data_IF_078960898816
#
_entry.id   IF_078960898816
#
_cell.length_a   1.000
_cell.length_b   1.000
_cell.length_c   1.000
_cell.angle_alpha   90.00
_cell.angle_beta   90.00
_cell.angle_gamma   90.00
#
_symmetry.space_group_name_H-M   'P 1'
#
loop_
_entity.id
_entity.type
_entity.pdbx_description
1 polymer ?
#
# COMPACT_ATOMS: atom_id res chain seq x y z
N UNK A 1 13.64 39.46 -10.62
CA UNK A 1 14.28 38.28 -9.83
C UNK A 1 13.15 38.73 -8.77
N UNK A 2 12.21 38.01 -8.51
CA UNK A 2 11.55 37.79 -7.29
C UNK A 2 11.79 36.14 -7.21
N UNK A 3 11.94 36.04 -5.35
CA UNK A 3 12.43 34.88 -4.80
C UNK A 3 11.64 34.03 -5.09
N UNK A 4 12.30 32.56 -5.97
CA UNK A 4 11.27 31.39 -5.73
C UNK A 4 10.71 31.30 -4.40
N UNK A 5 8.95 31.31 -3.82
CA UNK A 5 9.09 30.74 -2.58
C UNK A 5 8.64 28.91 -2.89
N UNK A 6 9.31 28.34 -3.38
CA UNK A 6 8.59 27.20 -4.02
C UNK A 6 9.30 26.36 -2.36
N UNK A 7 10.05 26.56 -1.40
CA UNK A 7 10.41 25.57 -0.78
C UNK A 7 9.96 25.88 0.78
N UNK A 8 8.74 26.27 0.91
CA UNK A 8 8.33 25.93 2.48
C UNK A 8 7.53 24.41 2.66
N UNK A 9 8.70 23.96 2.83
CA UNK A 9 8.39 22.20 3.35
C UNK A 9 7.20 21.85 4.42
N UNK A 10 6.07 21.18 3.57
CA UNK A 10 5.03 21.28 4.27
C UNK A 10 4.67 20.28 5.55
N UNK A 11 4.67 20.99 6.59
CA UNK A 11 4.40 20.15 7.97
C UNK A 11 3.92 19.32 8.53
N UNK A 12 3.98 18.05 7.86
CA UNK A 12 3.11 16.81 8.45
C UNK A 12 2.30 16.88 9.87
N UNK A 13 1.09 17.11 9.80
CA UNK A 13 0.76 16.78 11.41
C UNK A 13 0.61 15.74 12.34
N UNK A 14 0.24 15.19 13.75
CA UNK A 14 0.71 14.90 14.34
C UNK A 14 0.18 13.08 13.99
N UNK A 15 -0.87 13.43 13.25
CA UNK A 15 -2.11 12.26 13.09
C UNK A 15 -1.82 11.64 11.39
N UNK A 16 -1.23 12.74 10.97
CA UNK A 16 -0.49 11.83 9.23
C UNK A 16 0.96 11.29 9.71
N UNK A 17 1.38 11.86 10.50
CA UNK A 17 3.22 11.09 11.30
C UNK A 17 2.98 9.82 11.75
N UNK A 18 1.51 9.69 12.84
CA UNK A 18 1.61 8.31 13.61
C UNK A 18 0.94 7.66 12.60
N UNK A 19 -0.31 7.42 11.51
CA UNK A 19 -0.23 7.12 10.26
C UNK A 19 1.01 6.41 9.39
N UNK A 20 2.08 6.62 9.40
CA UNK A 20 3.42 6.54 8.50
C UNK A 20 3.85 5.83 10.00
N UNK A 21 3.54 6.06 10.80
CA UNK A 21 4.96 5.07 11.91
C UNK A 21 4.31 3.63 12.50
N UNK A 22 3.21 3.40 12.00
CA UNK A 22 2.37 2.21 12.53
C UNK A 22 2.55 1.47 11.43
N UNK A 23 2.27 2.18 10.38
CA UNK A 23 2.69 1.09 8.97
C UNK A 23 3.87 1.29 8.84
N UNK A 24 4.59 1.72 8.71
CA UNK A 24 6.16 1.13 8.73
C UNK A 24 6.60 0.03 9.61
N UNK A 25 6.11 0.37 10.95
CA UNK A 25 6.55 -1.10 11.93
C UNK A 25 5.85 -1.91 12.33
N UNK A 26 4.35 -2.09 11.42
CA UNK A 26 3.70 -2.98 11.03
C UNK A 26 4.42 -3.87 10.03
N UNK A 27 4.84 -3.52 8.97
CA UNK A 27 5.76 -4.32 8.73
C UNK A 27 4.75 -5.14 7.17
N UNK A 28 3.69 -4.50 7.24
CA UNK A 28 2.71 -5.02 6.33
C UNK A 28 2.87 -4.40 4.80
N UNK A 29 3.50 -3.42 4.81
CA UNK A 29 3.32 -2.19 3.69
C UNK A 29 4.71 -1.63 2.82
N UNK A 30 4.88 -1.75 1.76
CA UNK A 30 5.85 -1.12 0.92
C UNK A 30 5.67 0.47 1.18
N UNK A 31 7.20 1.04 0.96
CA UNK A 31 7.03 2.26 0.75
C UNK A 31 6.41 3.63 0.01
N UNK A 32 6.00 2.78 -1.03
CA UNK A 32 4.97 3.33 -1.77
C UNK A 32 3.37 3.60 -1.20
N UNK A 33 3.11 2.56 -0.39
CA UNK A 33 1.56 1.82 -0.37
C UNK A 33 1.64 3.01 0.69
N UNK A 34 2.68 3.12 1.87
CA UNK A 34 2.51 4.00 2.84
C UNK A 34 2.57 5.48 2.30
N UNK A 35 3.64 6.22 1.48
CA UNK A 35 3.12 7.38 1.06
C UNK A 35 2.21 7.68 0.31
N UNK A 36 1.31 6.61 -0.38
CA UNK A 36 0.19 7.24 -1.17
C UNK A 36 -0.46 7.14 -0.25
N UNK A 37 -1.15 6.39 0.69
CA UNK A 37 -1.85 6.13 1.79
C UNK A 37 -1.80 7.70 2.93
N UNK A 38 -1.15 7.94 2.76
CA UNK A 38 -0.84 9.16 3.75
C UNK A 38 -0.72 10.61 3.02
N UNK A 39 -0.46 10.60 1.57
CA UNK A 39 -0.81 11.12 1.02
C UNK A 39 -1.80 12.16 0.83
N UNK A 40 -2.78 10.95 0.68
CA UNK A 40 -4.55 11.19 0.39
C UNK A 40 -4.81 12.09 1.37
N UNK A 41 -4.46 11.31 2.89
CA UNK A 41 -5.05 12.39 3.71
C UNK A 41 -4.91 13.88 3.99
N UNK A 42 -3.88 14.15 3.37
CA UNK A 42 -3.61 15.48 3.80
C UNK A 42 -3.55 16.35 1.93
N UNK A 43 -3.99 16.02 0.98
CA UNK A 43 -4.29 16.51 -0.60
C UNK A 43 -5.11 17.17 -0.21
N UNK A 44 -5.20 18.75 -0.27
CA UNK A 44 -6.61 19.50 0.06
C UNK A 44 -6.35 20.69 -1.18
N UNK A 45 -6.96 20.45 -2.20
CA UNK A 45 -6.98 21.28 -3.09
C UNK A 45 -7.73 22.90 -2.77
N UNK A 46 -8.38 23.00 -1.32
CA UNK A 46 -8.72 24.47 -0.91
C UNK A 46 -7.84 24.84 -0.66
N UNK A 47 -6.28 23.80 0.02
CA UNK A 47 -5.27 24.72 0.45
C UNK A 47 -4.04 24.96 -0.44
N UNK A 48 -4.03 24.23 -1.68
CA UNK A 48 -3.64 24.18 -2.53
C UNK A 48 -2.34 23.34 -2.63
N UNK A 49 -2.42 22.12 -1.71
CA UNK A 49 -1.36 21.05 -1.30
C UNK A 49 -2.23 19.89 -2.20
N UNK A 50 -1.54 19.55 -3.58
CA UNK A 50 -1.55 18.79 -4.48
C UNK A 50 -0.64 17.44 -4.42
N UNK A 51 -1.16 16.25 -4.73
CA UNK A 51 -1.14 15.03 -4.53
C UNK A 51 0.45 14.93 -4.54
N UNK A 52 1.34 15.72 -5.75
CA UNK A 52 2.24 15.48 -5.90
C UNK A 52 3.31 15.99 -4.46
N UNK A 53 2.56 17.13 -4.07
CA UNK A 53 3.53 18.10 -3.64
C UNK A 53 3.24 17.10 -1.49
N UNK A 54 2.15 16.45 -1.44
CA UNK A 54 1.78 15.97 -0.17
C UNK A 54 2.48 14.58 -0.15
N UNK A 55 2.68 14.04 -1.61
CA UNK A 55 3.87 12.47 -2.06
C UNK A 55 4.98 13.02 -1.52
N UNK A 56 5.34 14.29 -1.97
CA UNK A 56 6.80 14.91 -1.79
C UNK A 56 7.16 14.54 -0.47
N UNK A 57 6.11 15.25 0.53
CA UNK A 57 6.59 16.02 1.97
C UNK A 57 6.10 14.28 3.09
N UNK A 58 4.84 13.48 2.25
CA UNK A 58 5.19 12.55 2.98
C UNK A 58 6.15 11.55 2.96
N UNK A 59 7.13 10.98 1.61
CA UNK A 59 8.53 10.38 1.58
C UNK A 59 9.71 10.73 2.49
N UNK A 60 9.41 11.97 2.80
CA UNK A 60 10.37 12.35 3.63
C UNK A 60 10.38 11.80 4.83
N UNK A 61 9.29 11.68 5.17
CA UNK A 61 8.72 11.57 6.92
C UNK A 61 8.73 9.38 6.83
N UNK A 62 8.35 9.01 5.65
CA UNK A 62 8.81 7.96 5.16
C UNK A 62 9.97 7.52 5.41
N UNK A 63 10.67 8.18 4.77
CA UNK A 63 11.76 7.63 4.37
C UNK A 63 13.03 7.80 5.82
N UNK A 64 12.99 8.54 6.54
CA UNK A 64 13.34 8.81 8.24
C UNK A 64 12.79 7.61 9.23
N UNK A 65 11.80 7.33 9.02
CA UNK A 65 11.63 5.89 10.03
C UNK A 65 11.75 4.64 9.46
N UNK A 66 11.40 4.57 7.71
CA UNK A 66 12.16 3.46 7.38
C UNK A 66 13.26 2.76 7.75
N UNK A 67 14.65 3.67 7.85
CA UNK A 67 15.61 3.73 8.10
C UNK A 67 16.06 3.44 9.18
N UNK A 68 15.34 4.19 10.42
CA UNK A 68 15.01 3.83 11.94
C UNK A 68 14.56 2.49 12.40
N UNK A 69 13.89 1.93 11.30
CA UNK A 69 12.92 0.36 11.78
C UNK A 69 13.61 -0.39 11.05
N UNK A 70 14.66 -0.87 9.60
CA UNK A 70 15.80 -1.30 9.40
C UNK A 70 16.95 -1.55 10.65
N UNK A 71 17.15 -0.10 11.27
CA UNK A 71 17.77 -0.40 12.33
C UNK A 71 17.43 -0.67 13.35
N UNK A 72 16.35 -0.83 14.01
CA UNK A 72 15.63 -1.57 15.20
C UNK A 72 15.50 -2.93 14.28
N UNK A 73 15.29 -3.28 13.48
CA UNK A 73 15.21 -4.96 12.89
C UNK A 73 16.48 -5.26 13.02
N UNK A 74 18.04 -4.93 12.57
CA UNK A 74 18.88 -5.53 13.27
C UNK A 74 19.49 -5.80 14.27
N UNK A 75 18.66 -5.03 15.12
CA UNK A 75 18.80 -5.20 16.60
C UNK A 75 18.51 -6.65 17.27
N UNK A 76 17.46 -6.76 16.78
CA UNK A 76 16.34 -8.05 17.13
C UNK A 76 16.87 -9.18 17.38
N UNK A 77 16.18 -10.32 17.70
CA UNK A 77 17.07 -11.73 18.55
C UNK A 77 16.40 -12.14 17.27
N UNK A 78 17.24 -13.47 17.08
CA UNK A 78 16.72 -14.28 15.89
C UNK A 78 16.04 -15.26 16.36
N UNK A 79 14.93 -15.11 17.72
CA UNK A 79 14.31 -15.99 17.72
C UNK A 79 12.93 -15.72 17.45
N UNK A 80 11.95 -16.61 16.73
CA UNK A 80 10.55 -16.05 15.77
C UNK A 80 9.78 -15.17 17.17
N UNK A 81 9.42 -14.03 16.72
CA UNK A 81 8.45 -13.16 17.01
C UNK A 81 6.76 -13.57 17.06
N UNK A 82 5.86 -12.69 17.78
CA UNK A 82 4.81 -12.94 17.89
C UNK A 82 4.26 -13.05 16.28
N UNK A 83 4.68 -12.31 15.28
CA UNK A 83 4.38 -12.17 13.99
C UNK A 83 4.38 -13.71 13.42
N UNK A 84 5.82 -13.78 13.32
CA UNK A 84 6.22 -15.50 12.81
C UNK A 84 5.13 -16.55 13.57
N UNK A 85 5.08 -16.69 15.03
CA UNK A 85 4.25 -17.41 15.50
C UNK A 85 3.04 -17.28 14.63
N UNK A 86 2.26 -16.40 14.68
CA UNK A 86 0.76 -16.01 14.35
C UNK A 86 1.16 -16.12 13.02
N UNK A 87 1.78 -16.10 11.96
CA UNK A 87 1.64 -16.34 10.45
C UNK A 87 1.94 -18.18 10.04
N UNK A 88 2.73 -18.38 11.28
CA UNK A 88 2.81 -20.03 11.35
C UNK A 88 1.38 -20.60 11.87
N UNK A 89 0.63 -20.37 12.76
CA UNK A 89 -0.33 -20.68 13.28
C UNK A 89 -1.63 -19.81 11.74
N UNK A 90 -1.60 -19.57 11.34
CA UNK A 90 -2.41 -18.83 10.25
C UNK A 90 -2.59 -19.73 8.83
N UNK A 91 -1.26 -20.39 8.41
CA UNK A 91 -1.00 -20.77 7.67
C UNK A 91 -1.34 -22.47 8.23
N UNK A 92 -1.15 -22.86 9.10
CA UNK A 92 -1.80 -24.24 9.75
C UNK A 92 -3.23 -24.00 10.15
N UNK A 93 -4.02 -23.18 10.08
CA UNK A 93 -5.30 -23.21 10.35
C UNK A 93 -5.65 -23.20 8.69
N UNK A 94 -5.82 -22.49 7.25
CA UNK A 94 -5.62 -22.79 6.65
C UNK A 94 -5.98 -24.05 5.92
N UNK A 95 -4.33 -24.43 5.86
CA UNK A 95 -4.12 -25.88 5.42
C UNK A 95 -5.04 -27.19 5.96
N UNK A 96 -5.13 -26.86 7.44
CA UNK A 96 -5.39 -28.55 8.23
C UNK A 96 -6.91 -28.31 8.68
N UNK A 97 -7.65 -27.00 8.57
CA UNK A 97 -8.90 -26.72 9.35
C UNK A 97 -9.76 -25.97 8.25
N UNK A 98 -9.32 -25.70 7.20
CA UNK A 98 -10.17 -25.29 6.50
C UNK A 98 -10.49 -23.59 7.02
N UNK A 99 -9.75 -22.93 7.63
CA UNK A 99 -10.52 -21.94 8.13
C UNK A 99 -9.04 -20.81 8.04
N UNK A 100 -10.23 -20.10 6.93
CA UNK A 100 -9.73 -18.49 6.41
C UNK A 100 -8.88 -17.65 7.25
N UNK A 101 -7.84 -17.41 7.04
CA UNK A 101 -6.87 -16.85 7.99
C UNK A 101 -6.26 -15.28 7.60
N UNK A 102 -6.75 -14.45 7.78
CA UNK A 102 -6.02 -13.03 7.03
C UNK A 102 -5.25 -12.21 8.32
N UNK A 103 -3.76 -11.82 7.94
CA UNK A 103 -3.48 -11.07 8.81
C UNK A 103 -3.08 -9.24 8.35
N UNK A 104 -3.68 -8.27 9.05
CA UNK A 104 -4.08 -6.69 8.50
C UNK A 104 -4.82 -6.95 7.50
N UNK A 105 -6.21 -7.37 7.78
CA UNK A 105 -7.13 -7.54 6.87
C UNK A 105 -8.13 -6.68 6.63
N UNK A 106 -8.52 -5.57 5.83
CA UNK A 106 -9.37 -4.53 5.35
C UNK A 106 -8.78 -3.44 6.49
N UNK A 107 -10.16 -2.23 6.40
CA UNK A 107 -9.69 -0.71 7.88
C UNK A 107 -10.13 -1.23 9.03
N UNK A 108 -10.90 -1.60 9.22
CA UNK A 108 -12.01 -2.54 10.26
C UNK A 108 -12.46 -3.75 10.29
N UNK A 109 -13.09 -3.99 11.61
CA UNK A 109 -13.99 -5.46 11.75
C UNK A 109 -14.99 -5.50 10.72
N UNK A 110 -15.99 -4.37 10.43
CA UNK A 110 -17.27 -4.30 9.57
C UNK A 110 -16.75 -4.69 8.16
N UNK A 111 -15.51 -4.28 7.50
CA UNK A 111 -15.34 -4.48 5.93
C UNK A 111 -14.91 -5.84 6.02
N UNK A 112 -13.98 -6.28 7.43
CA UNK A 112 -13.48 -7.46 7.36
C UNK A 112 -14.31 -8.32 7.39
N UNK A 113 -15.53 -8.44 7.98
CA UNK A 113 -16.78 -9.47 8.08
C UNK A 113 -17.61 -9.60 6.99
N UNK A 114 -17.43 -8.40 6.18
CA UNK A 114 -18.51 -8.08 4.78
C UNK A 114 -17.14 -8.86 3.60
N UNK A 115 -16.19 -8.58 3.80
CA UNK A 115 -14.96 -8.77 2.70
C UNK A 115 -14.43 -10.37 3.04
N UNK A 116 -14.79 -10.93 4.02
CA UNK A 116 -13.86 -12.52 4.53
C UNK A 116 -14.86 -13.19 3.48
N UNK A 117 -16.33 -13.17 3.33
CA UNK A 117 -16.93 -14.08 2.83
C UNK A 117 -16.99 -14.35 1.37
N UNK A 118 -16.30 -13.43 0.82
CA UNK A 118 -15.89 -13.40 -0.89
C UNK A 118 -14.77 -14.87 -1.18
N UNK A 119 -13.69 -14.56 0.05
CA UNK A 119 -12.60 -15.51 -0.48
C UNK A 119 -13.21 -17.28 0.53
N UNK A 120 -14.38 -17.79 0.85
CA UNK A 120 -14.49 -19.17 0.65
C UNK A 120 -15.01 -19.63 0.10
N UNK A 121 -14.79 -20.39 -0.16
CA UNK A 121 -15.02 -22.15 -0.58
C UNK A 121 -16.29 -22.71 -0.17
N UNK A 122 -16.66 -23.77 -0.35
CA UNK A 122 -17.70 -24.83 0.18
C UNK A 122 -17.27 -25.65 1.77
N UNK A 123 -15.94 -25.88 1.33
CA UNK A 123 -14.99 -26.25 2.34
C UNK A 123 -15.03 -25.58 3.76
N UNK A 124 -15.39 -24.59 3.66
CA UNK A 124 -14.56 -23.42 4.54
C UNK A 124 -15.40 -23.58 6.09
N UNK A 125 -14.56 -23.48 6.85
CA UNK A 125 -15.33 -23.96 8.00
C UNK A 125 -15.75 -22.70 9.17
N UNK A 126 -14.88 -21.71 8.57
CA UNK A 126 -14.53 -20.56 9.16
C UNK A 126 -13.92 -19.40 8.84
N UNK A 127 -13.42 -18.01 9.63
CA UNK A 127 -12.48 -17.52 9.75
C UNK A 127 -11.85 -17.07 10.60
N UNK A 128 -10.70 -16.16 10.47
CA UNK A 128 -9.90 -15.42 11.78
C UNK A 128 -8.81 -14.55 11.32
N UNK A 129 -9.23 -13.29 11.78
CA UNK A 129 -8.25 -11.82 11.02
C UNK A 129 -8.19 -11.28 12.09
N UNK A 130 -7.24 -10.26 11.54
CA UNK A 130 -6.96 -8.60 12.50
C UNK A 130 -6.96 -7.62 11.34
N UNK A 131 -7.64 -6.56 11.74
CA UNK A 131 -7.76 -5.23 10.58
C UNK A 131 -6.80 -4.64 10.96
N UNK A 132 -6.45 -3.52 10.14
CA UNK A 132 -5.81 -2.25 10.20
C UNK A 132 -5.48 -1.53 11.37
N UNK A 133 -7.02 -1.13 12.10
CA UNK A 133 -6.76 -0.70 13.19
C UNK A 133 -6.56 -1.96 14.74
N UNK A 134 -6.20 -2.28 14.31
CA UNK A 134 -6.18 -3.54 15.57
C UNK A 134 -4.75 -3.75 15.06
N UNK A 135 -3.88 -3.28 14.33
CA UNK A 135 -2.48 -3.54 13.99
C UNK A 135 -1.90 -2.66 14.31
N UNK A 136 -2.99 -1.09 14.12
CA UNK A 136 -2.15 0.27 14.94
C UNK A 136 -2.49 0.34 16.30
N UNK A 137 -3.27 -0.29 17.01
CA UNK A 137 -3.36 -0.51 18.64
C UNK A 137 -2.14 -1.60 18.74
N UNK A 138 -1.77 -2.67 18.34
CA UNK A 138 -0.49 -3.60 18.70
C UNK A 138 0.28 -2.97 19.00
N UNK A 139 1.13 -2.24 17.62
CA UNK A 139 2.20 -1.07 17.08
C UNK A 139 2.21 -0.13 18.64
N UNK A 140 0.88 0.37 19.30
CA UNK A 140 1.07 1.38 20.22
C UNK A 140 1.15 0.73 21.96
N UNK A 141 1.48 -0.54 21.96
CA UNK A 141 1.51 -1.11 23.01
C UNK A 141 1.00 -1.90 23.83
N UNK A 142 -0.25 -2.68 22.88
CA UNK A 142 -1.54 -3.81 23.80
C UNK A 142 -1.35 -5.21 22.72
N UNK A 143 -2.47 -6.37 23.80
CA UNK A 143 -2.49 -7.04 22.84
C UNK A 143 -3.69 -7.04 21.46
N UNK A 144 -2.75 -7.97 20.49
CA UNK A 144 -3.95 -8.20 19.31
C UNK A 144 -4.88 -8.83 19.93
N UNK A 145 -6.04 -8.20 19.27
CA UNK A 145 -7.37 -8.84 18.96
C UNK A 145 -7.34 -9.34 17.90
N UNK A 146 -8.19 -10.98 17.67
CA UNK A 146 -8.49 -11.17 16.55
C UNK A 146 -10.23 -11.33 16.73
N UNK A 147 -10.51 -11.08 15.21
CA UNK A 147 -12.50 -11.18 14.81
C UNK A 147 -11.71 -12.83 14.24
N UNK A 148 -13.40 -13.56 14.71
CA UNK A 148 -13.20 -14.81 14.14
C UNK A 148 -15.11 -15.10 14.32
N UNK A 149 -15.21 -16.35 13.61
CA UNK A 149 -16.87 -16.45 13.02
C UNK A 149 -16.58 -17.79 12.36
N UNK A 150 -17.73 -18.51 12.33
CA UNK A 150 -18.23 -19.41 11.52
C UNK A 150 -19.13 -19.15 10.15
N UNK A 151 -18.91 -19.37 9.16
CA UNK A 151 -19.64 -18.89 8.10
C UNK A 151 -21.41 -19.50 8.24
N UNK A 152 -21.98 -19.85 9.30
CA UNK A 152 -23.20 -20.23 9.50
C UNK A 152 -23.67 -19.46 10.70
N UNK A 153 -24.93 -19.26 11.07
CA UNK A 153 -25.72 -19.13 12.03
C UNK A 153 -25.35 -19.70 13.58
N UNK A 154 -24.81 -20.54 13.52
CA UNK A 154 -24.28 -21.86 14.53
C UNK A 154 -23.19 -21.33 15.32
N UNK A 155 -23.90 -21.10 16.42
CA UNK A 155 -23.14 -20.57 18.06
C UNK A 155 -22.56 -21.76 18.23
N UNK A 156 -22.84 -23.19 18.11
CA UNK A 156 -22.05 -24.08 17.91
C UNK A 156 -20.59 -24.53 17.42
N UNK A 157 -20.84 -24.18 15.98
CA UNK A 157 -19.43 -23.90 14.96
C UNK A 157 -19.19 -22.86 15.05
N UNK A 158 -19.57 -21.85 15.48
CA UNK A 158 -18.51 -20.75 15.67
C UNK A 158 -17.75 -21.00 17.22
N UNK A 159 -18.10 -21.43 18.23
CA UNK A 159 -17.39 -21.77 19.07
C UNK A 159 -16.13 -22.77 18.98
N UNK A 160 -16.83 -23.64 18.39
CA UNK A 160 -16.08 -25.28 17.73
C UNK A 160 -14.65 -24.67 16.62
N UNK A 161 -15.07 -23.40 15.92
CA UNK A 161 -13.87 -22.81 15.50
C UNK A 161 -13.36 -21.68 16.21
N UNK A 162 -13.41 -21.32 17.04
CA UNK A 162 -12.46 -20.72 18.18
C UNK A 162 -11.41 -21.45 18.89
N UNK A 163 -12.20 -23.03 19.49
CA UNK A 163 -11.31 -23.80 19.70
C UNK A 163 -10.37 -24.22 18.97
N UNK A 164 -10.33 -24.39 18.12
CA UNK A 164 -9.45 -24.83 16.80
C UNK A 164 -8.39 -23.98 16.80
N UNK A 165 -8.62 -22.58 16.69
CA UNK A 165 -8.03 -21.29 16.97
C UNK A 165 -6.65 -20.97 17.89
N UNK A 166 -7.62 -21.24 19.26
CA UNK A 166 -6.74 -21.01 20.46
C UNK A 166 -6.17 -22.09 20.63
N UNK A 167 -6.45 -23.40 20.20
CA UNK A 167 -5.27 -24.62 20.16
C UNK A 167 -4.09 -24.22 19.48
N UNK A 168 -4.76 -23.44 17.83
CA UNK A 168 -3.57 -23.56 16.84
C UNK A 168 -2.38 -22.35 17.50
N UNK A 169 -2.71 -21.18 18.10
CA UNK A 169 -2.31 -20.48 18.10
C UNK A 169 -1.40 -20.45 19.45
N UNK A 170 -1.99 -21.41 20.17
CA UNK A 170 -1.11 -21.69 21.97
C UNK A 170 -0.04 -22.79 21.28
N UNK A 171 -0.19 -23.76 20.66
CA UNK A 171 0.72 -24.70 19.56
C UNK A 171 1.52 -23.94 18.43
N UNK A 172 1.54 -22.67 18.30
CA UNK A 172 2.67 -21.72 17.84
C UNK A 172 3.34 -21.20 18.53
N UNK A 173 3.05 -21.50 19.96
CA UNK A 173 4.13 -20.88 21.16
C UNK A 173 3.38 -19.47 21.20
N UNK A 174 2.20 -18.37 21.30
CA UNK A 174 1.29 -17.54 21.54
C UNK A 174 0.77 -18.00 22.87
N UNK A 175 0.77 -16.91 23.53
CA UNK A 175 0.18 -16.85 25.00
C UNK A 175 -1.11 -16.29 24.25
N UNK A 176 -2.60 -16.46 24.71
CA UNK A 176 -4.24 -16.23 24.25
C UNK A 176 -5.13 -16.50 25.28
N UNK A 177 -5.92 -15.25 25.31
CA UNK A 177 -7.31 -15.53 26.44
C UNK A 177 -7.90 -15.33 25.26
N UNK A 178 -8.99 -16.25 26.18
CA UNK A 178 -10.08 -16.66 25.15
C UNK A 178 -11.32 -17.46 25.76
N UNK A 179 -12.41 -17.02 26.57
CA UNK A 179 -13.53 -17.56 27.52
C UNK A 179 -14.63 -18.24 26.90
N UNK A 180 -13.73 -18.59 25.80
CA UNK A 180 -15.50 -19.47 25.06
C UNK A 180 -16.85 -18.79 24.20
N UNK A 181 -16.63 -17.36 24.57
CA UNK A 181 -16.95 -16.65 24.07
C UNK A 181 -17.73 -16.27 22.51
N UNK A 182 -18.47 -16.63 21.78
CA UNK A 182 -18.37 -15.97 20.69
C UNK A 182 -18.55 -14.61 20.31
N UNK A 183 -18.81 -14.07 20.72
CA UNK A 183 -19.48 -12.57 20.77
C UNK A 183 -17.72 -11.78 21.56
N UNK A 184 -17.10 -11.83 22.33
CA UNK A 184 -15.89 -11.45 22.12
C UNK A 184 -14.71 -12.24 21.35
N UNK A 185 -13.26 -11.30 20.78
CA UNK A 185 -12.34 -11.46 20.43
C UNK A 185 -11.63 -11.97 21.24
N UNK A 186 -10.64 -13.21 20.47
CA UNK A 186 -9.75 -14.50 20.48
C UNK A 186 -8.09 -12.87 20.91
N UNK A 187 -7.68 -13.08 22.18
CA UNK A 187 -6.55 -12.23 22.39
C UNK A 187 -5.21 -12.75 22.69
N UNK A 188 -4.27 -12.24 21.64
CA UNK A 188 -2.96 -12.81 21.69
C UNK A 188 -2.40 -11.64 22.58
N UNK A 189 -1.99 -12.15 23.48
CA UNK A 189 -0.72 -11.58 24.17
C UNK A 189 0.44 -10.96 23.66
N UNK A 190 0.61 -9.64 23.44
CA UNK A 190 1.97 -9.36 22.22
C UNK A 190 2.74 -8.06 23.34
N UNK A 191 3.73 -8.12 23.81
CA UNK A 191 4.56 -7.13 24.56
C UNK A 191 5.35 -6.19 23.45
N UNK A 192 5.02 -7.39 22.26
CA UNK A 192 5.88 -5.58 21.53
C UNK A 192 5.85 -6.62 19.99
N UNK A 193 5.73 -5.65 19.09
CA UNK A 193 4.75 -6.27 17.81
C UNK A 193 6.58 -6.02 16.92
N UNK A 194 6.69 -7.19 16.30
CA UNK A 194 8.11 -7.25 15.18
C UNK A 194 7.59 -8.51 14.09
N UNK A 195 7.94 -7.65 13.18
CA UNK A 195 7.56 -8.10 11.89
C UNK A 195 8.55 -7.93 10.58
N UNK A 196 9.43 -8.54 10.40
CA UNK A 196 10.68 -8.03 9.41
C UNK A 196 10.19 -8.04 7.86
N UNK A 197 10.26 -6.80 7.27
CA UNK A 197 10.24 -6.42 5.94
C UNK A 197 11.83 -6.09 5.34
N UNK A 198 11.60 -6.79 4.07
CA UNK A 198 12.85 -6.53 3.18
C UNK A 198 13.37 -5.23 2.79
N UNK A 199 14.00 -5.28 2.76
CA UNK A 199 14.90 -3.35 2.02
C UNK A 199 14.12 -3.51 0.63
N UNK A 200 12.97 -1.88 0.47
CA UNK A 200 12.61 -1.43 -0.63
C UNK A 200 13.70 -0.81 -1.58
N UNK A 201 13.80 -1.44 -2.73
CA UNK A 201 15.26 -0.84 -3.73
C UNK A 201 14.34 0.56 -4.64
N UNK A 202 12.99 0.60 -4.19
CA UNK A 202 12.62 2.12 -4.85
C UNK A 202 13.00 3.08 -3.90
N UNK A 203 13.55 2.84 -2.99
CA UNK A 203 13.66 4.38 -1.67
C UNK A 203 14.99 4.74 -2.24
N UNK A 204 15.57 4.42 -3.36
CA UNK A 204 16.64 5.20 -3.53
C UNK A 204 16.70 6.45 -4.75
N UNK A 205 15.17 6.24 -4.96
CA UNK A 205 14.86 7.14 -6.26
C UNK A 205 14.51 9.04 -5.85
N UNK A 206 14.69 8.87 -4.52
CA UNK A 206 14.32 10.02 -3.74
C UNK A 206 15.04 11.77 -4.45
N UNK A 207 15.66 11.69 -5.39
CA UNK A 207 16.90 12.10 -5.66
C UNK A 207 16.93 13.26 -6.77
N UNK A 208 15.75 12.22 -8.03
CA UNK A 208 16.51 12.34 -9.09
C UNK A 208 14.74 13.22 -10.11
N UNK A 209 14.06 13.28 -9.40
CA UNK A 209 12.64 13.21 -10.17
C UNK A 209 12.26 15.25 -9.62
N UNK A 210 13.11 16.28 -10.45
CA UNK A 210 12.90 17.63 -10.92
C UNK A 210 13.95 17.88 -12.02
N UNK A 211 13.21 17.71 -12.91
CA UNK A 211 13.31 18.41 -14.45
C UNK A 211 12.10 19.15 -14.87
N UNK A 212 11.25 19.75 -14.95
CA UNK A 212 10.42 20.16 -15.53
C UNK A 212 10.78 20.66 -16.90
N UNK A 213 10.16 19.28 -17.47
CA UNK A 213 10.56 19.30 -19.07
C UNK A 213 8.79 19.81 -19.58
N UNK A 214 8.24 20.99 -18.79
CA UNK A 214 7.28 21.53 -19.41
C UNK A 214 7.58 23.28 -19.02
N UNK A 215 8.54 23.79 -18.75
CA UNK A 215 9.20 24.81 -19.36
C UNK A 215 9.78 25.37 -20.25
N UNK A 216 9.55 24.90 -21.76
CA UNK A 216 9.71 25.68 -22.81
C UNK A 216 9.48 25.10 -23.95
N UNK A 217 8.25 26.12 -24.53
CA UNK A 217 7.81 26.62 -25.58
C UNK A 217 7.71 28.42 -25.94
N UNK A 218 8.42 28.64 -25.62
CA UNK A 218 8.41 30.31 -25.98
C UNK A 218 7.10 30.63 -26.60
N UNK A 219 6.85 32.01 -26.49
CA UNK A 219 5.84 32.63 -27.77
C UNK A 219 6.45 32.69 -28.79
N UNK A 220 5.72 32.24 -29.91
CA UNK A 220 5.98 32.91 -31.38
C UNK A 220 4.44 33.78 -31.54
N UNK A 221 4.67 35.05 -31.65
CA UNK A 221 3.41 36.05 -32.08
C UNK A 221 3.62 35.56 -33.66
N UNK A 222 2.17 35.42 -34.29
CA UNK A 222 1.95 35.10 -35.50
C UNK A 222 1.28 36.57 -35.74
N UNK A 223 2.08 36.93 -36.41
CA UNK A 223 2.13 38.56 -37.44
C UNK A 223 1.53 37.46 -38.67
N UNK A 224 0.91 38.27 -39.09
CA UNK A 224 0.15 37.94 -40.45
C UNK A 224 1.20 38.35 -41.43
N UNK A 225 1.47 37.24 -42.54
CA UNK A 225 2.28 37.76 -43.68
C UNK A 225 1.36 38.42 -44.57
N UNK A 226 1.28 39.62 -45.06
CA UNK A 226 0.86 40.36 -46.02
C UNK A 226 1.17 39.18 -47.19
N UNK A 227 0.47 39.37 -48.69
CA UNK A 227 0.52 38.20 -49.64
C UNK A 227 1.31 38.83 -50.46
N UNK A 228 2.33 37.94 -51.24
CA UNK A 228 3.34 38.51 -52.32
C UNK A 228 3.24 38.32 -54.07
N UNK A 229 3.05 39.19 -54.50
CA UNK A 229 2.28 39.31 -55.92
C UNK A 229 3.25 38.38 -56.86
N UNK A 230 2.40 37.77 -57.97
CA UNK A 230 3.15 36.66 -58.97
C UNK A 230 3.99 36.95 -59.66
N UNK A 231 4.84 35.95 -59.65
CA UNK A 231 5.69 36.03 -61.32
C UNK A 231 5.33 34.08 -61.42
N UNK A 232 4.92 34.32 -63.08
CA UNK A 232 4.94 33.08 -63.45
C UNK A 232 6.28 32.45 -64.35
N UNK A 233 5.84 31.57 -64.88
CA UNK A 233 6.71 30.59 -65.65
C UNK A 233 7.77 30.03 -65.47
N UNK A 234 8.62 28.90 -65.24
CA UNK A 234 8.92 28.66 -66.57
C UNK A 234 9.07 26.69 -66.36
N UNK A 235 8.72 26.67 -67.82
CA UNK A 235 8.76 24.88 -68.14
C UNK A 235 9.45 24.53 -68.33
N UNK A 236 10.31 23.24 -67.80
CA UNK A 236 11.31 22.20 -68.17
C UNK A 236 10.23 21.27 -68.44
N UNK A 237 10.89 20.83 -69.54
CA UNK A 237 10.15 19.10 -70.30
C UNK A 237 11.23 18.36 -70.12
N UNK A 238 10.99 17.55 -69.29
CA UNK A 238 11.39 16.46 -69.39
C UNK A 238 10.65 15.21 -69.23
N UNK A 239 10.49 13.56 -69.96
CA UNK A 239 11.55 12.94 -70.29
C UNK A 239 10.82 11.99 -70.98
N UNK A 240 11.99 11.29 -72.29
CA UNK A 240 11.57 10.21 -73.13
C UNK A 240 10.91 9.06 -72.56
N UNK A 241 10.44 8.40 -73.62
CA UNK A 241 10.05 6.84 -73.49
C UNK A 241 10.12 6.28 -74.24
N UNK A 242 11.14 5.46 -74.30
CA UNK A 242 11.93 4.12 -74.98
C UNK A 242 11.02 3.02 -75.49
N UNK A 243 10.44 2.51 -76.22
CA UNK A 243 10.27 1.11 -76.79
C UNK A 243 9.84 0.13 -75.83
N UNK A 244 8.87 -1.10 -76.29
CA UNK A 244 9.02 -2.12 -76.55
C UNK A 244 7.76 -2.22 -76.90
N UNK A 245 7.73 -3.07 -77.83
CA UNK A 245 6.20 -2.95 -78.87
C UNK A 245 6.31 -5.23 -78.60
N UNK A 246 5.07 -5.28 -79.12
CA UNK A 246 4.77 -6.64 -80.18
C UNK A 246 3.41 -6.47 -80.97
N UNK A 247 3.41 -7.13 -81.49
CA UNK A 247 2.26 -7.46 -82.51
C UNK A 247 1.77 -8.44 -82.41
N UNK A 248 -0.26 -8.63 -82.14
CA UNK A 248 -1.01 -9.74 -83.28
C UNK A 248 -2.22 -8.81 -83.33
#
# INVERSE_FOLDING_TARGET
>A
MEPSHEQEGLLLDVETKNSVIWRVRSGFYTCDEIVTTAAESITDETLGITSQRAKRAVRLVVAAEWVAQLGRQQAWPPEPTVSDKLAKAFNSLERNHKILARMNFTCCQTCGVEEISDDRDDDSRGYVFFHEQDTECVISGGDLPLAFGSFTKSEKKTRDVGDIIVRSLRRAGLRVEWKQDTGRRIMVHCSEWRRRFEEDEDMEDVGDDDFDSDCMTGSESELEPEPEPDTDSDLDLGDALDTTGQLV
#
